data_IF_289185088841
#
_entry.id   IF_289185088841
#
_cell.length_a   1.000
_cell.length_b   1.000
_cell.length_c   1.000
_cell.angle_alpha   90.00
_cell.angle_beta   90.00
_cell.angle_gamma   90.00
#
_symmetry.space_group_name_H-M   'P 1'
#
loop_
_entity.id
_entity.type
_entity.pdbx_description
1 polymer ?
#
# COMPACT_ATOMS: atom_id res chain seq x y z
N UNK A 1 15.29 5.52 -1.99
CA UNK A 1 14.12 6.09 -1.23
C UNK A 1 13.53 6.90 -2.39
N UNK A 2 12.49 6.97 -3.15
CA UNK A 2 12.58 8.27 -4.01
C UNK A 2 12.20 9.56 -3.30
N UNK A 3 12.92 10.42 -3.48
CA UNK A 3 12.82 12.20 -3.60
C UNK A 3 11.20 11.97 -3.13
N UNK A 4 10.37 11.82 -4.03
CA UNK A 4 8.69 11.68 -3.54
C UNK A 4 8.08 10.97 -2.28
N UNK A 5 8.64 9.44 -2.03
CA UNK A 5 8.20 8.73 -0.75
C UNK A 5 8.78 8.90 0.25
N UNK A 6 9.97 9.80 0.00
CA UNK A 6 10.58 10.62 1.28
C UNK A 6 9.43 11.76 2.16
N UNK A 7 9.21 12.40 0.92
CA UNK A 7 7.99 13.51 1.32
C UNK A 7 7.01 13.40 1.81
N UNK A 8 6.60 12.14 1.39
CA UNK A 8 4.98 11.65 1.88
C UNK A 8 5.48 11.07 3.25
N UNK A 9 6.40 10.36 3.75
CA UNK A 9 6.93 9.38 4.61
C UNK A 9 6.78 10.70 5.36
N UNK A 10 7.12 11.93 5.13
CA UNK A 10 8.16 12.91 6.02
C UNK A 10 6.94 13.60 7.30
N UNK A 11 5.49 13.87 5.63
CA UNK A 11 4.51 14.58 6.57
C UNK A 11 3.48 13.61 6.85
N UNK A 12 3.36 12.75 6.77
CA UNK A 12 2.83 11.50 7.30
C UNK A 12 3.13 11.47 8.83
N UNK A 13 4.73 11.28 8.92
CA UNK A 13 4.91 11.51 10.59
C UNK A 13 4.78 12.97 11.17
N UNK A 14 4.69 14.14 10.68
CA UNK A 14 4.58 15.46 11.00
C UNK A 14 2.78 15.73 11.73
N UNK A 15 2.08 14.90 10.53
CA UNK A 15 0.67 15.37 10.64
C UNK A 15 0.02 13.85 11.25
N UNK A 16 0.66 12.90 11.86
CA UNK A 16 0.41 12.09 12.70
C UNK A 16 -0.71 11.20 12.00
N UNK A 17 -0.10 10.92 10.38
CA UNK A 17 -0.46 9.79 9.79
C UNK A 17 -1.48 10.68 8.49
N UNK A 18 -1.55 11.49 8.12
CA UNK A 18 -2.33 12.28 7.62
C UNK A 18 -1.30 13.21 6.20
N UNK A 19 -1.29 12.79 5.25
CA UNK A 19 -0.74 13.14 3.89
C UNK A 19 -1.67 13.92 3.25
N UNK A 20 -1.75 15.31 2.60
CA UNK A 20 -2.64 15.91 1.86
C UNK A 20 -1.83 17.11 0.89
N UNK A 21 -0.38 17.03 1.18
CA UNK A 21 0.68 17.97 0.42
C UNK A 21 1.24 17.11 -1.13
N UNK A 22 2.02 16.34 -0.18
CA UNK A 22 2.81 15.03 -1.18
C UNK A 22 1.97 14.57 -2.17
N UNK A 23 0.99 13.55 -1.10
CA UNK A 23 -0.01 13.11 -2.03
C UNK A 23 -1.53 13.25 -1.55
N UNK A 24 -2.61 12.85 -2.73
CA UNK A 24 -4.23 13.15 -1.83
C UNK A 24 -4.56 11.98 -1.82
N UNK A 25 -3.65 11.69 -0.41
CA UNK A 25 -4.02 9.93 0.53
C UNK A 25 -5.20 10.68 1.49
N UNK A 26 -5.06 11.68 1.94
CA UNK A 26 -5.60 12.15 3.31
C UNK A 26 -5.47 10.97 4.77
N UNK A 27 -6.24 10.47 5.28
CA UNK A 27 -6.15 9.21 6.38
C UNK A 27 -5.67 7.84 5.78
N UNK A 28 -5.96 7.54 4.53
CA UNK A 28 -5.88 6.47 3.36
C UNK A 28 -4.36 6.31 3.27
N UNK A 29 -3.32 6.26 3.93
CA UNK A 29 -1.90 5.88 3.93
C UNK A 29 -1.53 5.12 4.65
N UNK A 30 -0.84 3.65 3.92
CA UNK A 30 -0.34 2.97 4.90
C UNK A 30 0.80 2.85 4.96
N UNK A 31 2.03 2.80 5.80
CA UNK A 31 2.98 2.82 5.96
C UNK A 31 4.05 1.44 5.71
N UNK A 32 4.22 0.33 4.82
CA UNK A 32 4.36 -0.72 5.10
C UNK A 32 6.09 -1.21 5.18
N UNK A 33 6.26 -1.32 6.23
CA UNK A 33 7.37 -1.92 6.92
C UNK A 33 7.64 -3.57 6.22
N UNK A 34 8.60 -3.46 5.28
CA UNK A 34 8.83 -4.99 4.75
C UNK A 34 10.36 -5.16 4.67
N UNK A 35 10.39 -6.49 4.30
CA UNK A 35 12.48 -7.39 4.25
C UNK A 35 12.37 -7.44 2.62
N UNK A 36 13.72 -7.23 2.57
CA UNK A 36 14.11 -7.30 0.93
C UNK A 36 14.23 -8.45 0.42
N UNK A 37 13.19 -9.03 -0.03
CA UNK A 37 12.91 -10.47 -0.83
C UNK A 37 14.27 -10.84 -1.38
N UNK A 38 15.47 -10.41 -1.92
CA UNK A 38 16.63 -10.44 -2.34
C UNK A 38 17.77 -10.53 -1.45
N UNK A 39 17.88 -9.28 -0.77
CA UNK A 39 18.80 -8.45 0.24
C UNK A 39 18.85 -8.98 1.50
N UNK A 40 17.85 -9.02 1.95
CA UNK A 40 17.22 -9.10 3.69
C UNK A 40 16.97 -7.85 4.08
N UNK A 41 17.27 -6.46 3.65
CA UNK A 41 17.14 -5.60 4.70
C UNK A 41 15.91 -5.01 4.53
N UNK A 42 15.67 -4.11 5.57
CA UNK A 42 14.30 -3.42 5.79
C UNK A 42 14.01 -2.20 4.97
N UNK A 43 12.71 -2.72 4.38
CA UNK A 43 12.32 -1.42 3.23
C UNK A 43 11.11 -0.95 3.85
N UNK A 44 10.88 0.55 4.07
CA UNK A 44 10.04 1.26 3.81
C UNK A 44 8.63 2.04 2.84
N UNK A 45 7.55 1.71 2.35
CA UNK A 45 7.06 2.14 1.52
C UNK A 45 5.56 2.25 1.64
N UNK A 46 5.43 3.68 1.60
CA UNK A 46 4.40 4.34 1.70
C UNK A 46 3.13 4.16 0.53
N UNK A 47 1.75 3.63 0.80
CA UNK A 47 0.83 3.01 -0.16
C UNK A 47 -0.43 3.53 0.33
N UNK A 48 -1.42 3.32 -0.69
CA UNK A 48 -2.66 4.27 -0.59
C UNK A 48 -3.32 2.66 0.33
N UNK A 49 -3.96 2.24 1.09
CA UNK A 49 -4.63 1.55 1.74
C UNK A 49 -6.21 1.76 2.21
N UNK A 50 -7.05 1.02 1.73
CA UNK A 50 -8.47 0.72 1.86
C UNK A 50 -8.81 0.06 2.86
N UNK A 51 -9.88 0.67 3.93
CA UNK A 51 -9.92 -0.20 5.34
C UNK A 51 -10.76 -1.84 4.80
N UNK A 52 -10.59 -2.31 5.35
CA UNK A 52 -11.22 -4.23 5.14
C UNK A 52 -11.12 -5.05 6.04
N UNK A 53 -12.35 -5.12 6.70
CA UNK A 53 -12.36 -5.77 7.83
C UNK A 53 -11.59 -4.47 8.88
N UNK A 54 -10.65 -5.66 9.62
CA UNK A 54 -9.68 -5.08 10.79
C UNK A 54 -8.70 -4.43 10.22
N UNK A 55 -8.77 -4.92 9.20
CA UNK A 55 -7.44 -4.67 8.64
C UNK A 55 -7.50 -3.57 7.25
N UNK A 56 -6.79 -4.11 6.03
CA UNK A 56 -6.48 -3.46 4.94
C UNK A 56 -6.42 -3.80 3.28
N UNK A 57 -6.74 -3.11 2.15
CA UNK A 57 -6.40 -3.36 0.89
C UNK A 57 -5.90 -2.82 0.62
N UNK A 58 -4.32 -3.47 0.02
CA UNK A 58 -3.09 -2.59 -0.78
C UNK A 58 -3.31 -3.16 -1.90
N UNK A 59 -2.80 -2.20 -3.10
CA UNK A 59 -2.46 -2.42 -4.68
C UNK A 59 -1.24 -2.05 -4.86
N UNK A 60 -0.74 -3.04 -5.61
CA UNK A 60 0.51 -3.33 -6.91
C UNK A 60 0.61 -2.22 -7.39
N UNK A 61 0.03 -1.46 -7.66
CA UNK A 61 -0.32 0.08 -8.82
C UNK A 61 1.04 0.31 -9.11
N UNK A 62 2.07 0.77 -8.81
CA UNK A 62 2.98 1.58 -9.15
C UNK A 62 2.71 2.54 -10.62
N UNK A 63 1.68 3.17 -10.48
CA UNK A 63 1.11 4.22 -11.10
C UNK A 63 0.79 3.64 -12.33
N UNK A 64 0.97 2.58 -12.58
CA UNK A 64 0.55 1.52 -14.16
C UNK A 64 1.67 1.42 -14.79
N UNK A 65 3.11 1.19 -13.61
CA UNK A 65 3.93 0.59 -14.34
C UNK A 65 4.53 -0.52 -14.99
N UNK A 66 5.14 -1.08 -15.87
CA UNK A 66 5.38 -2.61 -16.59
C UNK A 66 5.24 -3.79 -15.30
N UNK A 67 6.11 -3.04 -14.55
CA UNK A 67 6.26 -4.42 -13.63
C UNK A 67 6.13 -3.76 -11.99
N UNK A 68 5.85 -4.97 -11.39
CA UNK A 68 5.47 -4.59 -9.75
C UNK A 68 6.44 -4.45 -8.85
N UNK A 69 5.65 -3.07 -7.85
CA UNK A 69 6.88 -2.48 -6.85
C UNK A 69 8.00 -3.50 -5.95
N UNK A 70 8.91 -3.16 -6.25
CA UNK A 70 10.05 -3.98 -4.99
C UNK A 70 8.68 -4.49 -3.56
N UNK A 71 8.07 -3.96 -3.47
CA UNK A 71 7.23 -4.24 -1.86
C UNK A 71 6.61 -5.27 -2.07
N UNK A 72 6.05 -5.74 -3.35
CA UNK A 72 5.09 -6.65 -3.72
C UNK A 72 5.48 -7.94 -3.57
N UNK A 73 6.94 -8.08 -4.22
CA UNK A 73 8.09 -9.29 -4.27
C UNK A 73 8.01 -9.25 -2.68
N UNK A 74 8.97 -8.60 -1.97
CA UNK A 74 9.19 -8.35 -0.31
C UNK A 74 8.43 -9.38 0.26
N UNK A 75 6.67 -8.99 -0.10
CA UNK A 75 5.76 -9.66 0.49
C UNK A 75 4.94 -11.00 0.46
N UNK A 76 5.67 -11.11 -0.95
CA UNK A 76 5.57 -12.95 -1.42
C UNK A 76 6.45 -13.22 -0.46
N UNK A 77 7.56 -13.33 -0.41
CA UNK A 77 8.37 -13.89 0.40
C UNK A 77 8.47 -13.70 1.87
N UNK A 78 8.12 -12.86 2.35
CA UNK A 78 7.84 -12.38 3.60
C UNK A 78 6.56 -11.61 3.98
N UNK A 79 5.56 -12.69 4.39
CA UNK A 79 4.19 -12.36 4.40
C UNK A 79 3.88 -11.10 5.69
N UNK A 80 4.37 -11.96 6.49
CA UNK A 80 4.08 -11.28 8.01
C UNK A 80 4.93 -9.18 8.06
N UNK A 81 4.26 -8.42 8.38
CA UNK A 81 4.87 -7.44 8.08
C UNK A 81 4.28 -6.23 9.25
N UNK A 82 5.03 -5.53 9.58
CA UNK A 82 4.70 -4.53 10.66
C UNK A 82 4.05 -2.98 9.21
N UNK A 83 3.03 -2.70 10.08
CA UNK A 83 2.24 -1.55 9.65
C UNK A 83 1.97 -0.09 10.18
N UNK A 84 2.26 0.78 9.72
CA UNK A 84 2.14 2.02 10.29
C UNK A 84 0.72 2.95 9.68
N UNK A 85 -0.38 3.52 10.46
CA UNK A 85 -1.24 3.83 9.97
C UNK A 85 -1.23 5.02 10.75
N UNK A 86 -2.61 6.11 10.65
CA UNK A 86 -2.94 7.04 11.65
C UNK A 86 -4.40 8.23 11.13
N UNK A 87 -4.86 8.93 11.75
CA UNK A 87 -5.88 9.27 11.71
C UNK A 87 -5.85 10.86 11.52
N UNK A 88 -4.47 11.46 11.71
CA UNK A 88 -4.39 12.82 12.38
C UNK A 88 -3.74 12.99 13.72
N UNK A 89 -4.56 12.44 14.70
CA UNK A 89 -4.24 12.93 16.02
C UNK A 89 -3.19 11.76 16.78
N UNK A 90 -2.74 10.35 16.20
CA UNK A 90 -1.62 9.56 16.38
C UNK A 90 -1.31 8.69 15.22
N UNK A 91 -0.19 7.95 15.54
CA UNK A 91 0.37 7.09 14.35
C UNK A 91 0.30 5.91 15.28
N UNK A 92 -0.71 4.99 14.90
CA UNK A 92 -0.92 3.25 15.39
C UNK A 92 0.09 2.22 14.25
N UNK A 93 0.93 1.37 15.24
CA UNK A 93 1.94 0.20 14.88
C UNK A 93 1.02 -0.63 15.02
N UNK A 94 0.55 -1.53 13.60
CA UNK A 94 0.02 -2.94 13.82
C UNK A 94 0.94 -3.97 12.99
N UNK A 95 1.24 -5.30 13.86
CA UNK A 95 1.71 -6.63 12.83
C UNK A 95 0.46 -7.33 11.99
N UNK A 96 0.73 -7.48 11.08
CA UNK A 96 -0.32 -8.17 9.89
C UNK A 96 0.11 -8.91 9.23
N UNK A 97 -0.70 -9.85 8.83
CA UNK A 97 0.45 -10.88 7.50
C UNK A 97 -0.34 -10.52 6.27
N UNK A 98 -0.03 -10.13 5.22
CA UNK A 98 -0.12 -10.19 3.82
C UNK A 98 -0.63 -11.34 3.07
N UNK A 99 -1.86 -11.31 2.43
CA UNK A 99 -2.07 -12.79 1.67
C UNK A 99 -2.34 -11.76 0.04
N UNK A 100 -1.92 -12.65 -0.85
CA UNK A 100 -2.07 -11.97 -2.37
C UNK A 100 -3.37 -12.44 -2.80
N UNK A 101 -4.33 -11.74 -2.99
CA UNK A 101 -6.23 -11.93 -4.11
C UNK A 101 -5.71 -12.12 -5.13
N UNK A 102 -6.11 -13.07 -5.17
CA UNK A 102 -6.76 -13.68 -6.80
C UNK A 102 -8.38 -14.05 -7.54
N UNK A 103 -8.35 -13.87 -8.84
CA UNK A 103 -9.17 -13.99 -9.05
C UNK A 103 -10.67 -12.87 -8.55
N UNK A 104 -12.28 -13.94 -8.31
CA UNK A 104 -13.01 -12.38 -7.89
C UNK A 104 -12.77 -12.12 -6.87
N UNK A 105 -12.00 -12.13 -5.73
CA UNK A 105 -12.01 -11.94 -4.68
C UNK A 105 -10.93 -10.49 -4.98
N UNK A 106 -10.15 -10.83 -5.70
CA UNK A 106 -9.48 -9.42 -6.11
C UNK A 106 -10.25 -8.57 -7.28
N UNK A 107 -10.78 -8.93 -7.87
CA UNK A 107 -11.21 -8.35 -9.19
C UNK A 107 -12.19 -7.12 -7.90
N UNK A 108 -12.88 -8.00 -7.26
CA UNK A 108 -13.76 -7.12 -6.28
C UNK A 108 -13.19 -6.14 -5.25
N UNK A 109 -11.82 -6.21 -5.31
CA UNK A 109 -10.96 -5.20 -4.21
C UNK A 109 -10.36 -4.18 -4.98
N UNK A 110 -10.16 -4.58 -6.32
CA UNK A 110 -9.66 -3.41 -7.10
C UNK A 110 -10.97 -2.46 -7.63
N UNK A 111 -12.38 -2.98 -7.77
CA UNK A 111 -13.36 -2.13 -7.90
C UNK A 111 -13.09 -1.08 -6.89
N UNK A 112 -13.11 -1.28 -5.67
CA UNK A 112 -12.72 -0.46 -4.53
C UNK A 112 -11.77 0.83 -4.78
N UNK A 113 -10.68 0.14 -5.30
CA UNK A 113 -9.73 1.16 -5.70
C UNK A 113 -10.30 2.07 -6.57
N UNK A 114 -10.55 1.56 -7.30
CA UNK A 114 -10.89 2.46 -8.48
C UNK A 114 -12.41 3.39 -8.44
N UNK A 115 -13.31 3.15 -7.34
CA UNK A 115 -13.81 4.15 -6.69
C UNK A 115 -13.60 4.94 -6.05
N UNK A 116 -12.20 4.34 -5.50
CA UNK A 116 -12.08 5.66 -3.87
C UNK A 116 -10.87 6.60 -4.94
N UNK A 117 -10.51 6.23 -5.74
CA UNK A 117 -9.81 7.26 -7.21
C UNK A 117 -10.29 6.84 -8.36
N UNK A 118 -10.37 7.33 -9.14
CA UNK A 118 -10.17 7.27 -10.43
C UNK A 118 -8.89 7.30 -11.04
N UNK A 119 -8.01 7.64 -10.78
CA UNK A 119 -6.66 7.67 -10.87
C UNK A 119 -6.21 5.80 -11.04
N UNK A 120 -6.71 5.00 -10.10
CA UNK A 120 -6.47 3.45 -10.53
C UNK A 120 -6.91 3.10 -11.70
N UNK A 121 -8.10 3.25 -12.18
CA UNK A 121 -8.58 2.81 -13.48
C UNK A 121 -7.97 3.44 -14.54
N UNK A 122 -7.16 4.60 -14.77
CA UNK A 122 -6.24 4.99 -15.88
C UNK A 122 -4.52 4.17 -15.18
N UNK A 123 -4.34 3.64 -14.36
CA UNK A 123 -3.13 2.79 -14.31
C UNK A 123 -3.72 1.68 -14.74
N UNK A 124 -5.08 0.84 -15.03
CA UNK A 124 -5.43 -0.17 -15.35
C UNK A 124 -4.96 -0.29 -16.66
N UNK A 125 -5.30 0.87 -17.48
CA UNK A 125 -5.06 1.13 -18.88
C UNK A 125 -3.69 0.72 -19.40
N UNK A 126 -2.88 1.59 -18.56
CA UNK A 126 -1.06 1.95 -18.54
C UNK A 126 -0.19 0.35 -18.84
N UNK A 127 -0.75 -0.85 -18.40
CA UNK A 127 -0.36 -2.01 -18.20
C UNK A 127 -1.22 -2.95 -18.71
N UNK A 128 -0.36 -3.94 -19.35
CA UNK A 128 -1.03 -5.50 -19.60
C UNK A 128 -0.98 -6.16 -18.39
N UNK A 129 -0.32 -6.06 -17.08
CA UNK A 129 -0.45 -7.05 -16.17
C UNK A 129 -1.68 -6.57 -15.16
N UNK A 130 -2.09 -7.43 -14.75
CA UNK A 130 -3.58 -7.75 -13.89
C UNK A 130 -2.30 -6.92 -12.45
N UNK A 131 -2.70 -5.81 -12.22
CA UNK A 131 -2.42 -4.95 -10.65
C UNK A 131 -2.58 -5.52 -9.74
N UNK A 132 -2.06 -6.48 -8.77
CA UNK A 132 -2.07 -7.33 -7.79
C UNK A 132 -2.48 -6.23 -6.68
N UNK A 133 -3.65 -6.90 -5.61
CA UNK A 133 -4.06 -6.35 -4.84
C UNK A 133 -3.84 -7.33 -3.72
N UNK A 134 -3.01 -7.13 -2.16
CA UNK A 134 -3.16 -7.63 -0.87
C UNK A 134 -3.88 -7.35 -0.32
N UNK A 135 -4.44 -8.26 0.34
CA UNK A 135 -4.96 -7.91 1.83
C UNK A 135 -4.19 -7.99 3.11
N UNK A 136 -3.88 -7.62 4.18
CA UNK A 136 -3.51 -7.16 5.53
C UNK A 136 -4.44 -7.19 6.17
N UNK A 137 -4.22 -8.36 7.37
CA UNK A 137 -5.19 -8.21 8.03
C UNK A 137 -4.03 -8.29 9.44
N UNK A 138 -4.82 -7.85 10.68
CA UNK A 138 -4.25 -7.90 12.08
C UNK A 138 -3.57 -9.67 12.36
N UNK A 139 -2.48 -9.95 13.08
CA UNK A 139 -1.91 -10.46 13.98
C UNK A 139 -2.74 -10.64 15.32
#
# INVERSE_FOLDING_TARGET
>A
MSDFNASVLAEFRERHGTVTNAAPFGNSLVVLHTTGARSGEPRVSPVMGIPDGDGWLVAASKAGAPDNPAWYHNLLAHPDLTVETGDGSAITTTQVHAVDLTGAERDAAWERFKQASPGFAEYEKRTSRTIPVLRLSPR
#
